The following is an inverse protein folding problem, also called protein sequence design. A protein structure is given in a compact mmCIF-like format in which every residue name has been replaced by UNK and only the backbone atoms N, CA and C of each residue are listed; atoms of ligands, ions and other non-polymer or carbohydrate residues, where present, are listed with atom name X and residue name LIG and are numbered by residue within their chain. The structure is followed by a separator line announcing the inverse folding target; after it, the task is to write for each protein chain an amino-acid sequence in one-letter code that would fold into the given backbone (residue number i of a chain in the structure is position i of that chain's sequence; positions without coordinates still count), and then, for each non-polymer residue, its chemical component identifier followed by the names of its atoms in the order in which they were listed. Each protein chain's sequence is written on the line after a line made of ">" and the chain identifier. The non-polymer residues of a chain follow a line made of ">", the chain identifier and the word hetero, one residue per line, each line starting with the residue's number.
data_IF_457181250611
#
_entry.id   IF_457181250611
#
_cell.length_a   1.000
_cell.length_b   1.000
_cell.length_c   1.000
_cell.angle_alpha   90.00
_cell.angle_beta   90.00
_cell.angle_gamma   90.00
#
_symmetry.space_group_name_H-M   'P 1'
#
loop_
_entity.id
_entity.type
_entity.pdbx_description
1 polymer ?
#
# COMPACT_ATOMS: atom_id res chain seq x y z
N UNK A 1 -9.59 -8.17 -0.44
CA UNK A 1 -8.68 -8.03 0.86
C UNK A 1 -7.98 -10.02 0.85
N UNK A 2 -7.28 -9.99 1.64
CA UNK A 2 -6.67 -11.15 1.70
C UNK A 2 -6.32 -11.39 3.20
N UNK A 3 -6.55 -12.29 3.53
CA UNK A 3 -6.35 -12.50 5.51
C UNK A 3 -5.28 -13.71 5.23
N UNK A 4 -3.87 -13.32 5.99
CA UNK A 4 -3.17 -14.84 5.99
C UNK A 4 -3.22 -15.25 7.91
N UNK A 5 -3.51 -16.71 7.97
CA UNK A 5 -3.91 -17.05 9.33
C UNK A 5 -2.50 -16.84 9.85
N UNK A 6 -2.96 -17.02 11.41
CA UNK A 6 -1.39 -16.72 12.93
C UNK A 6 -0.37 -17.79 12.50
N UNK A 7 -1.02 -18.79 12.11
CA UNK A 7 0.58 -19.92 11.82
C UNK A 7 1.70 -19.44 10.73
N UNK A 8 1.41 -18.90 9.89
CA UNK A 8 1.81 -18.32 8.59
C UNK A 8 2.93 -17.65 9.07
N UNK A 9 4.17 -17.91 8.80
CA UNK A 9 5.06 -16.82 9.05
C UNK A 9 5.06 -15.84 7.70
N UNK A 10 4.72 -14.56 7.65
CA UNK A 10 4.51 -14.09 5.88
C UNK A 10 6.23 -14.26 5.82
N UNK A 11 6.89 -14.91 4.42
CA UNK A 11 7.43 -14.46 3.77
C UNK A 11 7.12 -13.71 2.75
N UNK A 12 6.96 -12.46 2.61
CA UNK A 12 6.53 -11.33 2.24
C UNK A 12 6.74 -11.45 0.13
N UNK A 13 8.01 -12.37 -0.34
CA UNK A 13 7.97 -12.93 -1.44
C UNK A 13 6.99 -13.88 -1.58
N UNK A 14 6.24 -14.49 -1.13
CA UNK A 14 5.36 -15.58 -1.29
C UNK A 14 4.05 -15.18 -1.73
N UNK A 15 3.62 -13.96 -0.63
CA UNK A 15 2.52 -13.04 -1.29
C UNK A 15 2.80 -12.25 -2.60
N UNK A 16 3.41 -11.46 -2.35
CA UNK A 16 3.85 -10.88 -3.89
C UNK A 16 3.53 -11.57 -5.46
N UNK A 17 5.10 -13.00 -4.90
CA UNK A 17 4.99 -13.43 -6.48
C UNK A 17 3.76 -14.45 -6.68
N UNK A 18 3.21 -14.74 -5.56
CA UNK A 18 1.48 -15.63 -5.89
C UNK A 18 0.37 -15.47 -6.04
N UNK A 19 0.52 -14.00 -5.27
CA UNK A 19 -1.51 -13.61 -5.52
C UNK A 19 -1.14 -12.04 -6.43
N UNK A 20 -0.04 -11.06 -5.43
CA UNK A 20 -0.26 -9.68 -6.15
C UNK A 20 0.37 -9.70 -7.84
N UNK A 21 1.48 -10.60 -7.87
CA UNK A 21 1.84 -10.17 -9.48
C UNK A 21 1.27 -10.94 -10.32
N UNK A 22 0.78 -12.31 -10.29
CA UNK A 22 -0.64 -12.53 -11.44
C UNK A 22 -1.49 -11.92 -11.00
N UNK A 23 -2.04 -11.32 -10.00
CA UNK A 23 -3.09 -10.24 -10.43
C UNK A 23 -2.69 -8.91 -10.84
N UNK A 24 -2.10 -8.72 -10.89
CA UNK A 24 -1.92 -7.63 -11.34
C UNK A 24 -1.24 -7.80 -13.11
N UNK A 25 -1.16 -8.68 -13.20
CA UNK A 25 -0.49 -9.15 -14.93
C UNK A 25 -1.80 -8.92 -15.53
N UNK A 26 -2.85 -9.98 -14.58
CA UNK A 26 -4.27 -9.81 -15.09
C UNK A 26 -4.88 -8.69 -15.56
N UNK A 27 -4.82 -7.76 -14.57
CA UNK A 27 -5.33 -6.83 -14.60
C UNK A 27 -5.00 -5.76 -15.80
N UNK A 28 -3.49 -5.12 -15.42
CA UNK A 28 -3.19 -4.49 -15.96
C UNK A 28 -2.46 -4.55 -17.81
N UNK A 29 -2.50 -6.04 -17.80
CA UNK A 29 -2.26 -5.96 -19.42
C UNK A 29 -0.97 -5.85 -19.26
N UNK A 30 -0.82 -4.92 -20.25
CA UNK A 30 0.40 -4.72 -20.94
C UNK A 30 0.78 -3.12 -20.69
N UNK A 31 -0.04 -2.71 -19.53
CA UNK A 31 0.41 -1.27 -19.19
C UNK A 31 1.34 -1.27 -17.89
N UNK A 32 1.75 -0.32 -17.72
CA UNK A 32 3.18 -0.07 -16.69
C UNK A 32 2.56 0.05 -15.56
N UNK A 33 2.92 -0.43 -14.52
CA UNK A 33 2.51 -0.50 -13.45
C UNK A 33 3.78 0.08 -12.49
N UNK A 34 3.44 0.42 -11.11
CA UNK A 34 4.60 0.71 -10.45
C UNK A 34 3.44 0.24 -8.57
N UNK A 35 4.15 -0.99 -8.00
CA UNK A 35 3.73 -0.96 -6.61
C UNK A 35 4.82 -1.04 -5.48
N UNK A 36 3.99 0.30 -4.66
CA UNK A 36 4.43 0.67 -2.88
C UNK A 36 4.24 -0.17 -2.31
N UNK A 37 5.29 -0.42 -1.39
CA UNK A 37 5.56 -0.60 -0.17
C UNK A 37 6.15 -0.12 1.71
N UNK A 38 6.18 -0.32 2.53
CA UNK A 38 7.00 0.29 3.26
C UNK A 38 8.42 -0.31 3.55
N UNK A 39 9.63 0.38 4.23
CA UNK A 39 10.91 -0.67 4.04
C UNK A 39 10.69 -1.44 5.40
N UNK A 40 9.88 -2.29 5.58
CA UNK A 40 9.98 -2.97 6.59
C UNK A 40 10.92 -3.96 6.15
N UNK A 41 11.86 -4.85 7.35
CA UNK A 41 12.62 -5.61 7.08
C UNK A 41 12.32 -6.89 5.58
N UNK A 42 10.89 -7.32 6.38
CA UNK A 42 10.31 -8.77 4.83
C UNK A 42 10.11 -8.11 3.78
N UNK A 43 9.85 -6.69 3.48
CA UNK A 43 9.46 -5.86 2.44
C UNK A 43 11.17 -5.23 1.67
N UNK A 44 12.18 -5.79 2.24
CA UNK A 44 13.18 -5.46 1.51
C UNK A 44 13.82 -6.25 -0.16
N UNK A 45 12.96 -7.47 -0.35
CA UNK A 45 13.02 -8.36 -1.32
C UNK A 45 13.18 -7.64 -2.34
N UNK A 46 14.13 -7.73 -3.43
CA UNK A 46 14.19 -7.43 -4.89
C UNK A 46 13.58 -8.11 -5.80
N UNK A 47 12.47 -7.32 -5.75
CA UNK A 47 11.46 -7.88 -7.16
C UNK A 47 11.60 -7.03 -8.36
N UNK A 48 11.41 -7.06 -9.50
CA UNK A 48 11.86 -6.41 -10.86
C UNK A 48 9.69 -6.12 -11.10
N UNK A 49 10.20 -4.78 -11.37
CA UNK A 49 8.73 -3.84 -11.08
C UNK A 49 8.17 -3.40 -9.83
N UNK A 50 8.69 -3.40 -9.23
CA UNK A 50 8.53 -2.90 -7.68
C UNK A 50 9.62 -1.80 -7.32
N UNK A 51 8.87 -1.28 -6.65
CA UNK A 51 10.08 0.40 -5.89
C UNK A 51 11.14 -0.41 -4.97
N UNK A 52 11.72 0.28 -5.21
CA UNK A 52 13.42 -0.50 -4.63
C UNK A 52 12.96 0.31 -2.84
N UNK A 53 12.89 -1.23 -1.59
CA UNK A 53 12.67 -0.62 -0.30
C UNK A 53 14.09 0.67 0.20
N UNK A 54 15.20 0.79 -0.76
CA UNK A 54 15.60 1.97 -0.64
C UNK A 54 15.22 3.40 -1.33
N UNK A 55 14.48 3.57 -1.97
CA UNK A 55 13.88 4.34 -2.91
C UNK A 55 12.39 4.80 -1.68
N UNK A 56 11.92 4.16 -0.86
CA UNK A 56 10.80 4.60 0.51
C UNK A 56 11.60 4.99 1.60
N UNK A 57 10.79 5.73 1.54
CA UNK A 57 11.41 6.84 3.32
C UNK A 57 11.26 6.09 4.25
N UNK A 58 12.35 5.52 5.03
CA UNK A 58 12.23 4.59 6.68
C UNK A 58 10.77 5.26 7.39
N UNK A 59 10.61 6.77 7.51
CA UNK A 59 9.87 7.65 7.82
C UNK A 59 8.17 7.30 7.00
N UNK A 60 8.57 7.05 5.85
CA UNK A 60 6.76 7.08 5.15
C UNK A 60 5.55 6.59 5.94
N UNK A 61 5.21 6.79 6.66
CA UNK A 61 4.07 6.29 7.66
C UNK A 61 2.77 7.16 6.73
N UNK A 62 3.36 8.51 6.44
CA UNK A 62 2.42 9.89 5.94
C UNK A 62 2.67 9.79 4.57
N UNK A 63 3.33 8.95 3.75
CA UNK A 63 3.59 8.83 2.86
C UNK A 63 2.87 7.98 2.11
N UNK A 64 2.42 6.74 2.35
CA UNK A 64 1.77 5.76 2.17
C UNK A 64 0.14 5.88 1.97
N UNK A 65 -0.70 5.92 0.82
CA UNK A 65 -2.21 6.10 0.75
C UNK A 65 -2.97 4.98 1.74
N UNK A 66 -2.48 4.05 1.82
CA UNK A 66 -2.79 2.95 2.72
C UNK A 66 -2.71 3.11 4.22
N UNK A 67 -1.67 3.91 4.80
CA UNK A 67 -1.30 4.21 5.86
C UNK A 67 -2.63 5.08 6.42
N UNK A 68 -2.02 6.39 5.78
CA UNK A 68 -2.43 7.42 6.26
C UNK A 68 -4.47 8.23 6.15
N UNK A 69 -4.76 6.56 5.16
CA UNK A 69 -6.51 6.93 4.77
C UNK A 69 -7.12 6.12 4.89
N UNK A 70 -6.53 4.33 4.35
CA UNK A 70 -7.52 3.52 4.07
C UNK A 70 -7.97 2.71 5.15
N UNK A 71 -6.66 2.74 5.56
CA UNK A 71 -6.40 1.92 7.05
C UNK A 71 -7.55 2.41 7.76
N UNK A 72 -7.16 3.97 8.42
CA UNK A 72 -7.93 4.45 9.44
C UNK A 72 -9.73 4.84 8.64
N UNK A 73 -10.23 4.64 7.95
CA UNK A 73 -11.21 4.61 7.28
C UNK A 73 -12.14 3.12 7.30
N UNK A 74 -10.68 2.14 7.43
CA UNK A 74 -11.15 0.43 7.45
C UNK A 74 -11.62 0.15 8.92
N UNK A 75 -10.44 0.26 9.70
CA UNK A 75 -10.73 0.43 11.39
C UNK A 75 -12.25 1.11 11.52
N UNK A 76 -12.04 2.69 11.42
CA UNK A 76 -12.89 3.75 12.14
C UNK A 76 -14.58 3.16 11.32
N UNK A 77 -14.97 2.25 10.62
CA UNK A 77 -16.39 1.65 9.66
C UNK A 77 -16.19 0.64 10.45
N UNK A 78 -15.37 -0.62 10.36
CA UNK A 78 -15.52 -2.22 10.46
C UNK A 78 -15.42 -2.26 11.96
N UNK A 79 -14.86 -1.93 12.79
CA UNK A 79 -14.22 -1.61 14.05
C UNK A 79 -15.52 -0.34 14.84
N UNK A 80 -16.21 0.23 14.29
CA UNK A 80 -17.24 0.70 15.17
C UNK A 80 -18.39 0.00 15.98
N UNK A 81 -17.82 -1.24 15.71
CA UNK A 81 -18.87 -1.90 16.66
C UNK A 81 -17.76 -2.99 17.32
N UNK A 82 -18.44 -3.55 18.61
CA UNK A 82 -17.33 -4.58 19.09
C UNK A 82 -17.93 -6.29 18.24
N UNK A 83 -16.64 -6.72 18.29
CA UNK A 83 -16.75 -8.61 17.20
C UNK A 83 -17.05 -9.12 18.42
N UNK A 84 -17.64 -10.27 17.71
CA UNK A 84 -17.27 -11.71 19.19
C UNK A 84 -16.38 -12.52 18.93
N UNK A 85 -15.73 -12.22 17.26
CA UNK A 85 -15.22 -13.48 16.80
C UNK A 85 -14.39 -12.98 15.52
N UNK A 86 -12.96 -13.23 15.62
CA UNK A 86 -12.11 -13.17 13.94
C UNK A 86 -12.89 -13.45 13.24
N UNK A 87 -13.92 -14.39 12.85
CA UNK A 87 -14.04 -14.20 11.27
C UNK A 87 -15.71 -13.29 11.40
N UNK A 88 -16.11 -12.81 12.49
CA UNK A 88 -17.06 -11.67 12.40
C UNK A 88 -16.49 -10.18 11.86
N UNK A 89 -15.16 -9.92 12.47
CA UNK A 89 -14.23 -8.90 12.00
C UNK A 89 -13.80 -9.13 10.58
N UNK A 90 -13.34 -10.23 10.04
CA UNK A 90 -13.00 -10.18 8.78
C UNK A 90 -13.80 -9.65 7.72
N UNK A 91 -14.97 -10.77 7.95
CA UNK A 91 -16.45 -10.56 7.41
C UNK A 91 -16.84 -8.96 7.03
N UNK A 92 -16.51 -8.77 8.19
CA UNK A 92 -17.06 -6.65 8.42
C UNK A 92 -16.09 -5.77 8.01
N UNK A 93 -14.77 -6.21 7.49
CA UNK A 93 -13.23 -5.51 6.99
C UNK A 93 -13.56 -5.73 5.22
N UNK A 94 -14.27 -6.99 5.07
CA UNK A 94 -14.61 -7.47 3.44
C UNK A 94 -15.44 -6.36 3.00
N UNK A 95 -16.62 -6.23 3.55
CA UNK A 95 -17.88 -5.78 3.51
C UNK A 95 -17.57 -4.10 2.93
N UNK A 96 -16.88 -3.58 4.45
CA UNK A 96 -16.14 -1.76 4.27
C UNK A 96 -15.15 -1.59 3.22
N UNK A 97 -14.65 -2.71 2.49
CA UNK A 97 -13.76 -2.82 1.62
C UNK A 97 -14.08 -2.86 0.39
N UNK A 98 -15.34 -3.33 0.62
CA UNK A 98 -15.81 -3.53 -1.07
C UNK A 98 -17.11 -2.18 -1.16
N UNK A 99 -17.28 -1.64 0.22
CA UNK A 99 -18.29 -0.72 -0.23
C UNK A 99 -17.73 1.11 -0.13
N UNK A 100 -16.25 0.93 -0.45
CA UNK A 100 -14.90 2.21 -0.32
C UNK A 100 -15.31 2.30 -1.92
N UNK A 101 -15.82 3.58 -2.22
CA UNK A 101 -16.47 4.29 -3.54
C UNK A 101 -14.73 4.70 -4.03
N UNK A 102 -14.78 4.09 -4.90
CA UNK A 102 -13.70 4.38 -6.10
C UNK A 102 -13.05 5.65 -6.46
N UNK A 103 -13.82 6.70 -5.87
CA UNK A 103 -13.50 8.12 -6.26
C UNK A 103 -12.89 8.60 -5.01
N UNK A 104 -13.38 7.76 -3.82
CA UNK A 104 -12.09 7.99 -3.03
C UNK A 104 -10.89 7.87 -2.94
N UNK A 105 -10.38 6.68 -3.23
CA UNK A 105 -9.39 6.21 -3.62
C UNK A 105 -8.90 6.95 -4.70
N UNK A 106 -9.10 7.51 -5.46
CA UNK A 106 -8.38 8.05 -6.64
C UNK A 106 -8.00 9.41 -5.40
N UNK A 107 -8.68 10.14 -5.04
CA UNK A 107 -8.88 11.43 -4.29
C UNK A 107 -6.91 11.46 -3.11
N UNK A 108 -7.38 10.40 -2.65
CA UNK A 108 -6.12 9.93 -1.82
C UNK A 108 -5.14 9.33 -2.56
N UNK A 109 -5.18 8.78 -3.73
CA UNK A 109 -3.85 8.51 -4.72
C UNK A 109 -3.36 10.01 -5.57
N UNK A 110 -4.70 11.01 -5.60
CA UNK A 110 -4.12 12.37 -6.82
C UNK A 110 -3.59 13.06 -5.21
N UNK A 111 -3.92 12.97 -4.33
CA UNK A 111 -3.36 13.65 -2.92
C UNK A 111 -2.00 13.47 -2.86
N UNK A 112 -1.18 12.19 -2.71
CA UNK A 112 0.40 11.93 -2.96
C UNK A 112 0.72 12.78 -3.28
N UNK A 113 1.01 13.09 -4.68
CA UNK A 113 2.13 13.73 -4.96
C UNK A 113 2.45 15.39 -3.92
N UNK A 114 0.87 15.78 -3.91
CA UNK A 114 0.91 17.02 -2.92
C UNK A 114 1.81 16.79 -1.31
N UNK A 115 1.26 15.73 -0.45
CA UNK A 115 2.02 15.65 0.40
C UNK A 115 3.25 15.09 0.42
N UNK A 116 3.68 14.33 -0.90
CA UNK A 116 5.21 14.78 -0.96
C UNK A 116 6.26 15.67 -0.75
N UNK A 117 5.67 16.51 -1.98
CA UNK A 117 5.82 17.85 -1.83
C UNK A 117 6.12 18.81 -0.57
N UNK A 118 5.64 18.23 0.62
CA UNK A 118 4.84 18.78 1.81
C UNK A 118 6.06 18.32 2.88
N UNK A 119 6.97 17.25 2.82
CA UNK A 119 7.95 16.55 2.93
C UNK A 119 9.19 17.66 2.97
N UNK A 120 9.92 17.94 4.44
CA UNK A 120 11.21 18.52 4.14
C UNK A 120 12.19 17.51 3.71
N UNK A 121 13.13 18.74 2.71
CA UNK A 121 14.13 17.70 1.67
C UNK A 121 15.12 17.37 2.86
N UNK A 122 15.06 17.43 4.36
CA UNK A 122 16.04 16.96 5.10
C UNK A 122 15.86 15.80 5.34
N UNK A 123 14.44 15.09 5.13
CA UNK A 123 14.21 13.39 5.45
C UNK A 123 15.04 12.53 4.35
N UNK A 124 16.61 11.93 4.93
CA UNK A 124 16.63 10.69 3.99
C UNK A 124 15.98 9.80 3.21
N UNK A 125 16.19 10.30 1.90
CA UNK A 125 15.76 9.15 1.18
C UNK A 125 14.20 9.52 -0.29
N UNK A 126 13.95 10.49 0.81
CA UNK A 126 12.74 11.45 0.17
C UNK A 126 13.10 12.03 -1.30
N UNK A 127 14.28 12.61 -1.44
CA UNK A 127 14.88 13.53 -2.09
C UNK A 127 15.53 12.31 -3.72
N UNK A 128 15.67 11.29 -3.81
CA UNK A 128 15.80 10.34 -4.55
C UNK A 128 14.60 10.00 -5.42
N UNK A 129 12.98 10.11 -4.39
CA UNK A 129 12.11 9.71 -4.93
C UNK A 129 11.35 10.47 -5.82
N UNK A 130 11.35 11.94 -5.14
CA UNK A 130 11.12 12.82 -5.70
C UNK A 130 11.18 13.79 -7.13
N UNK A 131 12.54 13.16 -7.43
CA UNK A 131 13.49 13.54 -8.47
C UNK A 131 13.03 12.36 -9.90
N UNK A 132 12.56 11.30 -9.79
CA UNK A 132 11.98 10.25 -10.40
C UNK A 132 10.69 10.14 -10.91
N UNK A 133 9.51 11.16 -10.08
CA UNK A 133 7.83 11.17 -10.10
C UNK A 133 8.30 12.47 -11.06
N UNK A 134 8.80 13.49 -10.91
CA UNK A 134 8.66 14.65 -11.20
C UNK A 134 9.19 14.65 -12.75
N UNK A 135 9.70 14.11 -13.02
CA UNK A 135 10.31 14.08 -14.36
C UNK A 135 10.31 13.07 -15.41
N UNK A 136 9.39 12.31 -14.97
CA UNK A 136 8.23 11.75 -15.95
C UNK A 136 8.95 10.58 -16.49
N UNK A 137 10.17 9.97 -16.51
CA UNK A 137 10.84 8.99 -16.61
C UNK A 137 10.39 7.53 -15.69
N UNK A 138 9.57 6.83 -16.42
CA UNK A 138 8.92 5.41 -16.45
C UNK A 138 9.37 5.30 -17.91
#
# INVERSE_FOLDING_TARGET
>A
MVFIDNDIKIKTVIVLKNVLLPWAKYRFRFRPFVFQQDSAPAHRARLSGFINAQECSSNSLDLNPMNYSVWSLLESKACSKQHHSIDSLKRNLLRVWEEIPLKYLRAKVDAFPVRLRAVPEHVEGVSRFTLSMCNGSI
#
